data_IF_108801681421
#
_entry.id   IF_108801681421
#
_cell.length_a   1.000
_cell.length_b   1.000
_cell.length_c   1.000
_cell.angle_alpha   90.00
_cell.angle_beta   90.00
_cell.angle_gamma   90.00
#
_symmetry.space_group_name_H-M   'P 1'
#
loop_
_entity.id
_entity.type
_entity.pdbx_description
1 polymer ?
#
# COMPACT_ATOMS: atom_id res chain seq x y z
N UNK A 1 11.24 -5.88 26.60
CA UNK A 1 12.66 -6.31 26.32
C UNK A 1 13.15 -5.66 24.91
N UNK A 2 14.27 -5.30 25.17
CA UNK A 2 14.71 -4.65 24.12
C UNK A 2 16.27 -5.29 23.35
N UNK A 3 16.27 -5.39 22.33
CA UNK A 3 16.92 -5.67 21.13
C UNK A 3 17.52 -4.88 20.14
N UNK A 4 19.34 -4.94 20.40
CA UNK A 4 19.65 -3.99 19.66
C UNK A 4 20.88 -4.31 19.05
N UNK A 5 20.73 -3.71 17.67
CA UNK A 5 21.56 -3.82 16.43
C UNK A 5 22.64 -2.83 15.77
N UNK A 6 23.75 -2.76 15.79
CA UNK A 6 24.81 -1.84 15.52
C UNK A 6 25.42 -2.10 14.05
N UNK A 7 25.20 -1.44 12.73
CA UNK A 7 25.88 -1.16 11.90
C UNK A 7 26.99 -0.26 12.08
N UNK A 8 28.72 -0.83 11.74
CA UNK A 8 29.69 -0.55 12.30
C UNK A 8 30.16 0.61 11.01
N UNK A 9 31.34 1.56 11.21
CA UNK A 9 31.72 2.08 10.05
C UNK A 9 31.03 2.43 9.18
N UNK A 10 29.92 2.85 8.58
CA UNK A 10 29.54 3.17 7.79
C UNK A 10 29.82 4.62 7.25
N UNK A 11 30.30 4.16 5.91
CA UNK A 11 30.48 5.44 4.97
C UNK A 11 29.56 6.27 4.28
N UNK A 12 29.17 6.92 5.66
CA UNK A 12 27.76 8.27 4.92
C UNK A 12 27.99 8.92 6.24
N UNK A 13 28.10 10.36 6.13
CA UNK A 13 27.98 11.04 6.78
C UNK A 13 26.93 11.30 8.07
N UNK A 14 27.29 11.08 9.59
CA UNK A 14 26.54 11.21 10.12
C UNK A 14 25.09 11.97 10.08
N UNK A 15 24.99 13.20 9.81
CA UNK A 15 23.58 14.51 9.64
C UNK A 15 23.02 13.47 8.31
N UNK A 16 24.07 13.07 7.09
CA UNK A 16 22.53 12.39 6.18
C UNK A 16 21.68 11.19 6.56
N UNK A 17 22.54 10.26 8.04
CA UNK A 17 21.71 9.15 8.10
C UNK A 17 20.88 9.91 9.36
N UNK A 18 21.03 10.75 10.31
CA UNK A 18 20.02 11.12 11.39
C UNK A 18 18.73 11.31 10.61
N UNK A 19 18.59 12.04 9.66
CA UNK A 19 17.47 12.58 9.01
C UNK A 19 16.55 11.25 8.25
N UNK A 20 17.37 9.96 7.95
CA UNK A 20 16.58 8.84 8.08
C UNK A 20 16.47 8.25 9.57
N UNK A 21 16.89 8.11 10.47
CA UNK A 21 16.67 7.54 11.89
C UNK A 21 15.40 8.46 12.03
N UNK A 22 15.72 9.79 12.39
CA UNK A 22 14.12 10.33 12.95
C UNK A 22 13.28 10.35 12.36
N UNK A 23 12.82 9.45 11.05
CA UNK A 23 11.79 9.40 10.32
C UNK A 23 11.16 7.65 10.95
N UNK A 24 11.98 6.66 11.16
CA UNK A 24 11.39 5.51 11.09
C UNK A 24 11.09 5.19 12.60
N UNK A 25 11.80 6.69 13.18
CA UNK A 25 12.04 6.02 14.83
C UNK A 25 10.70 6.09 15.31
N UNK A 26 9.92 5.55 16.51
CA UNK A 26 8.56 5.21 17.03
C UNK A 26 7.24 4.36 15.87
N UNK A 27 8.00 4.14 14.55
CA UNK A 27 7.25 3.59 13.51
C UNK A 27 7.25 1.70 14.34
N UNK A 28 6.02 1.19 14.25
CA UNK A 28 6.21 -0.27 14.00
C UNK A 28 7.39 -1.10 12.80
N UNK A 29 7.88 -1.67 13.14
CA UNK A 29 8.81 -2.06 12.47
C UNK A 29 8.50 -2.55 10.88
N UNK A 30 7.10 -2.56 10.54
CA UNK A 30 6.37 -3.38 9.44
C UNK A 30 6.48 -1.74 8.61
N UNK A 31 6.15 -1.17 8.94
CA UNK A 31 5.56 0.56 8.57
C UNK A 31 7.44 1.23 8.39
N UNK A 32 7.73 0.49 9.08
CA UNK A 32 9.49 1.25 8.96
C UNK A 32 10.37 0.48 8.16
N UNK A 33 9.99 -0.20 7.88
CA UNK A 33 10.71 -1.06 6.67
C UNK A 33 10.14 -0.85 4.93
N UNK A 34 9.12 -0.41 5.09
CA UNK A 34 8.38 -0.17 4.01
C UNK A 34 8.91 1.49 3.52
N UNK A 35 8.74 2.47 4.25
CA UNK A 35 9.66 3.62 4.41
C UNK A 35 11.00 3.53 3.77
N UNK A 36 11.86 2.33 4.90
CA UNK A 36 13.23 2.28 4.35
C UNK A 36 13.79 1.64 2.30
N UNK A 37 12.58 0.94 2.42
CA UNK A 37 12.53 0.19 1.18
C UNK A 37 12.47 1.29 -0.21
N UNK A 38 11.17 2.10 0.21
CA UNK A 38 10.86 3.41 -0.69
C UNK A 38 11.43 4.61 -1.21
N UNK A 39 12.13 4.99 0.22
CA UNK A 39 13.38 6.07 0.22
C UNK A 39 14.30 6.23 0.27
N UNK A 40 14.48 6.90 -1.22
CA UNK A 40 15.75 7.38 -2.33
C UNK A 40 17.06 8.02 -1.96
N UNK A 41 17.37 7.28 -0.34
CA UNK A 41 18.49 7.91 0.28
C UNK A 41 19.77 6.53 0.93
N UNK A 42 21.17 6.79 0.74
CA UNK A 42 21.50 5.69 1.01
C UNK A 42 21.90 5.60 2.22
N UNK A 43 21.07 6.33 3.61
CA UNK A 43 20.76 5.98 4.69
C UNK A 43 19.26 5.01 4.66
N UNK A 44 19.08 5.13 4.26
CA UNK A 44 17.71 3.63 3.87
C UNK A 44 18.11 2.28 3.70
N UNK A 45 19.00 2.38 3.17
CA UNK A 45 19.44 0.88 2.40
C UNK A 45 20.24 0.60 3.68
N UNK A 46 21.20 1.44 4.09
CA UNK A 46 22.09 0.69 5.55
C UNK A 46 20.84 0.51 6.70
N UNK A 47 20.02 1.47 6.91
CA UNK A 47 19.19 1.05 7.78
C UNK A 47 18.25 -0.48 7.48
N UNK A 48 17.92 0.01 6.78
CA UNK A 48 17.07 -1.30 6.17
C UNK A 48 17.94 -2.66 5.99
N UNK A 49 18.94 -2.96 6.23
CA UNK A 49 19.84 -3.83 6.60
C UNK A 49 20.50 -3.79 7.71
N UNK A 50 20.12 -2.96 8.90
CA UNK A 50 20.44 -3.08 10.36
C UNK A 50 18.89 -3.68 10.72
N UNK A 51 17.82 -3.29 10.44
CA UNK A 51 16.27 -3.61 10.91
C UNK A 51 16.38 -4.89 10.53
N UNK A 52 16.85 -5.72 9.20
CA UNK A 52 16.94 -7.13 9.03
C UNK A 52 17.78 -7.84 9.99
N UNK A 53 18.63 -7.50 10.51
CA UNK A 53 20.04 -7.95 11.51
C UNK A 53 19.44 -8.26 12.80
N UNK A 54 18.58 -6.93 13.13
CA UNK A 54 17.82 -6.79 13.89
C UNK A 54 16.28 -7.55 14.26
N UNK A 55 15.91 -7.93 13.72
CA UNK A 55 14.90 -8.83 13.44
C UNK A 55 15.10 -10.33 13.89
N UNK A 56 16.49 -10.68 12.78
CA UNK A 56 17.20 -12.02 12.87
C UNK A 56 17.59 -12.22 14.64
N UNK A 57 17.94 -11.39 15.23
CA UNK A 57 18.45 -11.56 16.38
C UNK A 57 17.45 -11.47 17.04
N UNK A 58 15.96 -11.05 16.88
CA UNK A 58 14.78 -10.80 17.95
C UNK A 58 14.40 -12.31 17.97
N UNK A 59 14.20 -12.77 16.65
CA UNK A 59 13.81 -14.45 15.84
C UNK A 59 14.31 -15.52 17.14
N UNK A 60 15.60 -14.97 16.60
CA UNK A 60 16.27 -16.52 17.32
C UNK A 60 17.36 -16.53 18.48
N UNK A 61 17.29 -15.47 18.77
CA UNK A 61 17.96 -14.90 20.66
C UNK A 61 17.26 -14.83 21.53
N UNK A 62 15.60 -14.10 20.93
CA UNK A 62 15.23 -13.61 22.21
C UNK A 62 13.68 -14.12 22.04
N UNK A 63 13.26 -15.07 20.68
CA UNK A 63 12.25 -15.85 20.55
C UNK A 63 10.28 -15.26 20.55
N UNK A 64 11.20 -13.39 20.49
CA UNK A 64 10.18 -12.79 20.28
C UNK A 64 9.66 -12.74 18.64
N UNK A 65 8.32 -12.41 18.98
CA UNK A 65 7.26 -12.37 17.67
C UNK A 65 7.52 -10.93 16.80
N UNK A 66 7.70 -10.90 15.56
CA UNK A 66 7.74 -9.69 15.16
C UNK A 66 6.53 -8.64 14.68
N UNK A 67 5.52 -9.38 15.04
CA UNK A 67 4.30 -8.41 14.22
C UNK A 67 3.84 -7.30 15.84
N UNK A 68 4.69 -7.23 17.15
CA UNK A 68 4.28 -6.50 17.95
C UNK A 68 5.49 -5.45 18.06
N UNK A 69 6.78 -5.68 17.69
CA UNK A 69 7.80 -5.24 17.92
C UNK A 69 7.69 -3.35 16.87
N UNK A 70 8.42 -2.26 18.04
CA UNK A 70 8.47 -0.95 17.19
C UNK A 70 10.13 -0.63 17.14
N UNK A 71 10.53 0.50 16.58
CA UNK A 71 11.60 1.17 16.56
C UNK A 71 11.29 2.21 17.81
N UNK A 72 12.02 1.52 18.73
CA UNK A 72 12.25 2.10 20.18
C UNK A 72 13.00 3.43 20.09
N UNK A 73 14.09 2.99 19.56
CA UNK A 73 15.18 4.39 19.46
C UNK A 73 16.37 4.00 17.46
N UNK A 74 16.55 4.69 17.21
CA UNK A 74 17.43 4.41 15.88
C UNK A 74 18.50 6.14 16.09
N UNK A 75 19.52 5.39 16.35
CA UNK A 75 20.61 6.43 17.10
C UNK A 75 21.94 6.54 15.71
N UNK A 76 22.42 7.55 15.56
CA UNK A 76 23.31 7.48 14.97
C UNK A 76 24.55 8.49 15.43
N UNK A 77 25.73 7.67 15.93
CA UNK A 77 26.99 8.10 16.56
C UNK A 77 28.03 8.62 15.26
N UNK A 78 29.42 8.74 15.51
CA UNK A 78 29.97 9.57 14.74
C UNK A 78 31.24 8.33 15.12
N UNK A 79 31.93 8.45 13.39
CA UNK A 79 32.86 7.51 13.68
C UNK A 79 33.97 8.07 12.69
N UNK A 80 35.11 7.24 13.06
CA UNK A 80 36.08 7.66 12.55
C UNK A 80 36.49 8.57 11.01
N UNK A 81 36.69 10.08 10.73
CA UNK A 81 36.67 10.64 10.01
C UNK A 81 38.23 10.66 8.88
N UNK A 82 38.51 10.07 7.82
CA UNK A 82 39.25 10.26 7.37
C UNK A 82 39.55 11.91 6.68
N UNK A 83 41.29 12.33 6.51
CA UNK A 83 41.08 13.27 6.58
C UNK A 83 41.97 13.49 4.75
N UNK A 84 41.50 14.09 4.09
CA UNK A 84 42.00 14.07 2.65
C UNK A 84 42.30 15.95 2.80
N UNK A 85 42.75 15.98 1.35
CA UNK A 85 43.15 17.49 1.06
C UNK A 85 42.57 17.69 -0.07
N UNK A 86 42.34 19.27 -0.76
CA UNK A 86 42.11 19.05 -2.28
C UNK A 86 42.88 20.11 -2.32
N UNK A 87 43.64 20.31 -3.77
CA UNK A 87 44.42 21.76 -3.88
C UNK A 87 43.58 22.91 -4.26
N UNK A 88 44.18 24.01 -4.00
CA UNK A 88 43.00 25.26 -3.78
C UNK A 88 43.56 26.65 -4.97
N UNK A 89 43.17 27.18 -5.17
CA UNK A 89 43.95 28.44 -6.01
C UNK A 89 44.95 29.04 -4.99
N UNK A 90 45.98 29.78 -5.69
CA UNK A 90 47.50 30.38 -4.98
C UNK A 90 47.96 29.99 -3.96
N UNK A 91 48.23 28.58 -4.76
CA UNK A 91 48.83 27.21 -3.60
C UNK A 91 48.65 26.60 -2.65
N UNK A 92 47.44 27.06 -2.28
CA UNK A 92 46.62 26.72 -1.11
C UNK A 92 45.80 24.88 -0.92
N UNK A 93 45.29 24.53 0.18
CA UNK A 93 45.30 23.64 0.29
C UNK A 93 43.60 23.69 1.18
N UNK A 94 42.61 22.84 1.04
CA UNK A 94 41.09 23.09 1.17
C UNK A 94 41.31 21.25 2.53
N UNK A 95 40.84 21.18 3.24
CA UNK A 95 40.38 20.00 3.94
C UNK A 95 39.09 19.22 3.85
N UNK A 96 39.36 18.15 3.32
CA UNK A 96 38.01 17.23 3.18
C UNK A 96 38.01 16.17 4.00
N UNK A 97 36.62 16.17 5.00
CA UNK A 97 36.74 15.29 5.73
C UNK A 97 35.72 14.12 5.15
N UNK A 98 36.25 12.80 4.93
CA UNK A 98 34.86 11.48 4.95
C UNK A 98 34.73 11.08 5.79
N UNK A 99 34.27 11.57 6.38
CA UNK A 99 32.83 11.47 7.67
C UNK A 99 32.56 9.78 7.91
N UNK A 100 32.69 8.82 8.55
CA UNK A 100 31.74 7.39 8.54
C UNK A 100 31.06 7.96 10.13
N UNK A 101 30.09 6.70 10.37
CA UNK A 101 28.97 7.12 11.05
C UNK A 101 28.92 5.57 11.66
N UNK A 102 28.59 5.13 13.21
CA UNK A 102 27.92 3.73 13.80
C UNK A 102 26.47 3.99 13.80
N UNK A 103 25.46 3.10 13.01
CA UNK A 103 24.16 3.08 13.09
C UNK A 103 23.94 2.35 14.41
N UNK A 104 23.08 2.50 15.20
CA UNK A 104 22.25 1.33 16.00
C UNK A 104 21.00 1.93 15.92
N UNK A 105 20.32 1.00 15.97
CA UNK A 105 18.76 0.58 16.18
C UNK A 105 18.73 -0.37 17.71
N UNK A 106 17.80 -0.11 17.86
CA UNK A 106 16.72 -0.54 19.22
C UNK A 106 15.50 -1.18 19.16
N UNK A 107 15.43 -1.92 18.77
CA UNK A 107 13.80 -2.78 18.84
C UNK A 107 13.14 -2.80 20.36
N UNK A 108 11.81 -2.91 20.49
CA UNK A 108 11.19 -3.38 21.46
C UNK A 108 9.78 -3.53 21.61
N UNK A 109 9.59 -4.53 22.50
CA UNK A 109 7.76 -4.77 21.98
C UNK A 109 7.10 -3.87 23.39
N UNK A 110 7.57 -3.31 24.49
CA UNK A 110 7.34 -2.61 25.65
C UNK A 110 7.37 -0.91 25.23
N UNK A 111 6.41 -0.27 25.08
CA UNK A 111 6.24 1.29 24.88
C UNK A 111 5.65 1.45 23.43
N UNK A 112 4.41 1.01 23.07
CA UNK A 112 3.31 1.48 21.66
C UNK A 112 3.28 3.10 22.17
N UNK A 113 2.85 3.21 21.16
CA UNK A 113 3.43 5.29 21.01
C UNK A 113 2.07 5.73 22.03
N UNK A 114 2.75 6.08 23.18
CA UNK A 114 2.02 6.97 24.08
C UNK A 114 0.95 7.40 23.07
N UNK A 115 -0.37 7.39 23.13
CA UNK A 115 -1.46 8.25 22.79
C UNK A 115 -0.59 9.79 22.94
N UNK A 116 -0.40 10.61 21.62
CA UNK A 116 -0.24 11.97 20.97
C UNK A 116 -1.07 11.91 20.29
N UNK A 117 -2.32 12.32 20.12
CA UNK A 117 -2.67 13.42 19.59
C UNK A 117 -3.70 12.73 18.33
N UNK A 118 -4.64 12.43 18.25
CA UNK A 118 -6.11 12.72 17.40
C UNK A 118 -6.51 14.38 18.58
N UNK A 119 -5.96 15.19 18.18
CA UNK A 119 -6.69 16.42 18.37
C UNK A 119 -6.85 17.38 17.40
N UNK A 120 -8.09 18.00 16.71
CA UNK A 120 -8.84 17.74 16.01
C UNK A 120 -9.19 18.50 14.35
N UNK A 121 -9.71 18.26 13.68
CA UNK A 121 -10.11 19.18 12.47
C UNK A 121 -11.17 20.08 13.09
N UNK A 122 -10.65 21.09 13.45
CA UNK A 122 -11.49 22.42 12.80
C UNK A 122 -10.53 22.94 12.13
N UNK A 123 -11.27 23.86 10.78
CA UNK A 123 -12.54 24.16 10.62
C UNK A 123 -12.76 25.19 9.44
N UNK A 124 -12.59 25.00 8.44
CA UNK A 124 -12.77 25.92 7.36
C UNK A 124 -14.34 25.63 6.73
N UNK A 125 -15.35 26.11 7.69
CA UNK A 125 -16.54 25.91 7.03
C UNK A 125 -17.28 27.30 6.93
N UNK A 126 -17.04 27.83 5.49
CA UNK A 126 -18.10 28.90 4.97
C UNK A 126 -17.71 29.59 3.35
N UNK A 127 -17.90 29.08 2.38
CA UNK A 127 -18.91 29.73 1.72
C UNK A 127 -20.26 28.35 1.74
N UNK A 128 -21.62 28.49 1.84
CA UNK A 128 -22.42 27.80 1.48
C UNK A 128 -23.32 29.27 0.66
N UNK A 129 -23.23 28.84 -0.90
CA UNK A 129 -24.47 29.73 -1.90
C UNK A 129 -25.48 28.77 -1.93
N UNK A 130 -26.91 28.75 -1.46
CA UNK A 130 -27.70 28.44 -1.54
C UNK A 130 -27.95 28.31 -3.40
N UNK A 131 -28.99 27.92 -4.33
CA UNK A 131 -30.44 27.05 -3.55
C UNK A 131 -30.80 26.86 -5.43
N UNK A 132 -31.19 25.35 -6.25
CA UNK A 132 -32.31 25.41 -6.08
C UNK A 132 -31.96 23.76 -6.96
N UNK A 133 -33.43 23.00 -6.43
CA UNK A 133 -34.20 22.04 -7.15
C UNK A 133 -35.22 22.40 -7.68
N UNK A 134 -35.51 22.06 -8.97
CA UNK A 134 -36.54 21.73 -8.96
C UNK A 134 -36.88 19.92 -9.25
N UNK A 135 -37.95 19.32 -8.88
CA UNK A 135 -38.24 17.64 -8.97
C UNK A 135 -39.25 17.64 -10.70
N UNK A 136 -38.76 16.43 -11.18
CA UNK A 136 -40.05 15.53 -11.62
C UNK A 136 -39.30 14.04 -11.80
N UNK A 137 -39.75 12.90 -11.33
CA UNK A 137 -39.81 11.60 -11.59
C UNK A 137 -41.05 12.07 -12.88
N UNK A 138 -40.94 10.47 -13.92
CA UNK A 138 -42.33 9.42 -13.94
C UNK A 138 -41.21 8.11 -13.96
N UNK A 139 -41.52 7.40 -12.92
CA UNK A 139 -41.50 6.03 -13.20
C UNK A 139 -42.60 5.33 -13.98
N UNK A 140 -41.82 4.42 -14.72
CA UNK A 140 -42.56 2.97 -14.88
C UNK A 140 -41.92 1.73 -15.94
N UNK A 141 -41.91 0.73 -15.72
CA UNK A 141 -41.74 -0.27 -16.55
C UNK A 141 -41.33 -1.47 -15.84
N UNK A 142 -41.53 -2.43 -15.24
CA UNK A 142 -41.45 -3.74 -14.93
C UNK A 142 -41.95 -4.34 -15.76
N UNK A 143 -41.31 -5.40 -16.66
CA UNK A 143 -40.81 -6.68 -17.29
C UNK A 143 -39.87 -7.97 -16.94
N UNK A 144 -40.20 -8.94 -16.20
CA UNK A 144 -39.37 -10.16 -16.07
C UNK A 144 -40.84 -10.96 -16.90
N UNK A 145 -40.15 -12.46 -17.19
CA UNK A 145 -39.46 -12.74 -17.50
C UNK A 145 -39.55 -13.93 -18.88
N UNK A 146 -38.05 -14.37 -19.03
CA UNK A 146 -37.91 -16.15 -19.49
C UNK A 146 -36.82 -16.13 -19.98
N UNK A 147 -35.66 -16.91 -19.53
CA UNK A 147 -35.51 -18.26 -18.79
C UNK A 147 -34.39 -19.10 -20.19
N UNK A 148 -33.44 -19.47 -19.11
CA UNK A 148 -32.45 -20.58 -20.02
C UNK A 148 -30.81 -19.90 -19.87
N UNK A 149 -30.00 -20.50 -19.17
CA UNK A 149 -29.55 -21.82 -18.88
C UNK A 149 -28.60 -21.95 -18.10
N UNK A 150 -28.71 -22.97 -17.04
CA UNK A 150 -28.09 -23.70 -15.74
C UNK A 150 -26.39 -23.66 -15.99
N UNK A 151 -25.68 -23.24 -14.92
CA UNK A 151 -24.74 -24.52 -14.48
C UNK A 151 -24.39 -23.66 -14.17
N UNK A 152 -23.70 -23.36 -12.48
CA UNK A 152 -23.22 -22.78 -11.34
C UNK A 152 -23.97 -21.73 -10.70
N UNK A 153 -24.24 -22.33 -9.30
CA UNK A 153 -25.44 -21.51 -8.32
C UNK A 153 -24.76 -20.30 -8.04
N UNK A 154 -25.27 -19.19 -8.70
CA UNK A 154 -25.62 -17.56 -8.94
C UNK A 154 -26.44 -17.30 -8.17
N UNK A 155 -25.17 -16.75 -6.58
CA UNK A 155 -25.39 -16.17 -5.27
C UNK A 155 -26.07 -14.70 -5.73
N UNK A 156 -27.38 -13.75 -5.44
CA UNK A 156 -26.97 -12.66 -5.48
C UNK A 156 -26.62 -12.38 -4.09
N UNK A 157 -25.68 -11.53 -3.92
CA UNK A 157 -25.16 -10.43 -2.76
C UNK A 157 -25.55 -9.59 -2.75
N UNK A 158 -25.81 -8.78 -1.74
CA UNK A 158 -26.33 -7.13 -1.54
C UNK A 158 -24.85 -6.19 -1.34
N UNK A 159 -23.75 -6.86 -1.36
CA UNK A 159 -22.69 -6.44 -1.25
C UNK A 159 -21.48 -6.80 -2.22
N UNK A 160 -21.38 -7.84 -3.28
CA UNK A 160 -21.04 -8.19 -4.24
C UNK A 160 -21.63 -8.47 -5.12
N UNK A 161 -22.99 -8.44 -5.52
CA UNK A 161 -23.41 -8.39 -6.74
C UNK A 161 -23.21 -10.10 -7.07
N UNK A 162 -23.79 -10.22 -8.07
CA UNK A 162 -23.47 -11.44 -9.40
C UNK A 162 -22.46 -11.90 -8.40
N UNK A 163 -22.57 -13.23 -7.92
CA UNK A 163 -21.11 -14.33 -7.47
C UNK A 163 -21.49 -15.09 -7.88
N UNK A 164 -20.37 -16.35 -8.42
CA UNK A 164 -20.77 -17.76 -8.71
C UNK A 164 -20.07 -18.38 -7.18
N UNK A 165 -20.94 -19.21 -6.68
CA UNK A 165 -20.07 -19.93 -6.19
C UNK A 165 -18.51 -21.48 -6.90
N UNK A 166 -19.14 -21.55 -7.80
CA UNK A 166 -18.22 -22.68 -8.65
C UNK A 166 -17.96 -22.31 -10.44
N UNK A 167 -16.72 -22.60 -10.80
CA UNK A 167 -16.70 -22.20 -11.96
C UNK A 167 -17.58 -21.85 -12.66
N UNK A 168 -18.51 -21.48 -13.69
CA UNK A 168 -19.74 -21.86 -14.82
C UNK A 168 -19.01 -22.23 -15.93
N UNK A 169 -20.10 -23.04 -16.50
CA UNK A 169 -19.54 -23.83 -17.75
C UNK A 169 -18.72 -22.94 -19.11
N UNK A 170 -19.10 -21.42 -19.08
CA UNK A 170 -18.53 -20.50 -19.73
C UNK A 170 -17.62 -19.86 -19.04
N UNK A 171 -16.73 -19.60 -19.20
CA UNK A 171 -15.62 -18.80 -18.43
C UNK A 171 -15.08 -17.22 -19.30
N UNK A 172 -15.48 -16.03 -19.37
CA UNK A 172 -14.54 -15.52 -20.44
C UNK A 172 -13.26 -15.08 -19.24
N UNK A 173 -12.07 -14.63 -20.47
CA UNK A 173 -10.90 -13.66 -20.53
C UNK A 173 -10.71 -12.55 -19.73
N UNK A 174 -10.98 -12.15 -18.10
CA UNK A 174 -11.00 -11.09 -17.95
C UNK A 174 -9.83 -10.18 -18.09
N UNK A 175 -9.01 -10.94 -18.90
CA UNK A 175 -7.80 -9.73 -19.34
C UNK A 175 -7.78 -8.85 -20.53
N UNK A 176 -8.94 -9.20 -20.77
CA UNK A 176 -9.53 -8.53 -22.19
C UNK A 176 -9.96 -6.81 -21.55
N UNK A 177 -9.39 -6.90 -19.96
CA UNK A 177 -10.55 -5.43 -19.50
C UNK A 177 -9.02 -4.50 -19.32
N UNK A 178 -8.85 -3.24 -19.64
CA UNK A 178 -7.77 -2.53 -20.10
C UNK A 178 -7.23 -2.25 -18.00
N UNK A 179 -6.39 -3.47 -17.36
CA UNK A 179 -6.20 -2.28 -15.92
C UNK A 179 -6.38 -3.88 -15.27
N UNK A 180 -6.67 -5.41 -15.71
CA UNK A 180 -7.15 -6.10 -15.02
C UNK A 180 -5.96 -7.15 -15.58
N UNK A 181 -5.04 -7.69 -15.07
CA UNK A 181 -3.69 -8.50 -15.00
C UNK A 181 -3.94 -10.06 -14.64
N UNK A 182 -3.29 -10.91 -14.61
CA UNK A 182 -3.35 -12.51 -14.38
C UNK A 182 -3.57 -12.76 -12.80
N UNK A 183 -2.72 -11.47 -11.90
CA UNK A 183 -3.09 -11.69 -10.84
C UNK A 183 -4.27 -11.44 -10.01
N UNK A 184 -4.39 -10.14 -10.72
CA UNK A 184 -6.16 -10.22 -10.53
C UNK A 184 -7.54 -11.00 -11.29
N UNK A 185 -7.38 -11.23 -12.40
CA UNK A 185 -7.82 -12.34 -12.59
C UNK A 185 -8.46 -13.53 -11.70
N UNK A 186 -6.93 -13.89 -11.53
CA UNK A 186 -6.88 -14.99 -10.38
C UNK A 186 -7.55 -14.85 -8.80
N UNK A 187 -7.41 -13.53 -8.16
CA UNK A 187 -8.61 -12.93 -7.30
C UNK A 187 -9.98 -12.83 -7.97
N UNK A 188 -10.07 -12.42 -8.94
CA UNK A 188 -11.94 -12.05 -9.05
C UNK A 188 -12.20 -13.31 -9.43
N UNK A 189 -11.67 -14.30 -9.82
CA UNK A 189 -12.09 -15.75 -9.91
C UNK A 189 -12.29 -16.56 -8.63
N UNK A 190 -10.92 -16.10 -7.62
CA UNK A 190 -11.34 -16.50 -6.13
C UNK A 190 -12.16 -16.28 -5.15
N UNK A 191 -12.87 -15.31 -5.94
CA UNK A 191 -14.14 -14.53 -5.58
C UNK A 191 -15.63 -14.75 -6.24
N UNK A 192 -15.38 -15.32 -6.75
CA UNK A 192 -16.45 -16.14 -7.80
C UNK A 192 -17.20 -15.45 -8.86
N UNK A 193 -15.71 -14.27 -9.65
CA UNK A 193 -16.21 -13.37 -10.66
C UNK A 193 -15.52 -13.97 -11.70
N UNK A 194 -16.09 -14.67 -12.82
CA UNK A 194 -16.04 -15.34 -14.09
C UNK A 194 -16.41 -14.71 -15.26
N UNK A 195 -17.37 -13.97 -15.28
CA UNK A 195 -18.02 -13.50 -16.38
C UNK A 195 -17.77 -11.51 -16.54
N UNK A 196 -17.65 -11.46 -18.40
CA UNK A 196 -18.00 -10.07 -18.80
C UNK A 196 -19.34 -9.33 -17.89
N UNK A 197 -20.45 -10.06 -18.09
CA UNK A 197 -21.80 -9.35 -17.44
C UNK A 197 -21.85 -9.57 -15.70
N UNK A 198 -21.00 -9.85 -14.88
CA UNK A 198 -21.27 -9.79 -13.39
C UNK A 198 -20.28 -8.18 -13.40
N UNK A 199 -19.77 -7.69 -14.44
CA UNK A 199 -18.88 -6.43 -13.89
C UNK A 199 -19.64 -5.58 -14.59
N UNK A 200 -20.49 -5.62 -15.65
CA UNK A 200 -20.96 -4.94 -16.13
C UNK A 200 -22.51 -4.48 -15.30
N UNK A 201 -22.80 -5.58 -14.63
CA UNK A 201 -23.88 -4.87 -13.94
C UNK A 201 -23.65 -4.74 -12.31
N UNK A 202 -22.33 -4.23 -12.09
CA UNK A 202 -21.27 -3.14 -10.84
C UNK A 202 -22.13 -2.20 -10.21
N UNK A 203 -22.75 -2.15 -9.32
CA UNK A 203 -23.36 -0.90 -8.96
C UNK A 203 -22.08 0.06 -8.00
N UNK A 204 -22.09 1.10 -7.85
CA UNK A 204 -20.98 1.99 -7.18
C UNK A 204 -20.98 1.42 -5.65
N UNK A 205 -21.76 0.88 -5.11
CA UNK A 205 -21.41 -0.43 -3.77
C UNK A 205 -20.49 -1.57 -3.82
N UNK A 206 -20.76 -2.24 -5.72
CA UNK A 206 -19.64 -3.34 -5.66
C UNK A 206 -18.53 -2.56 -5.70
N UNK A 207 -18.43 -1.83 -6.89
CA UNK A 207 -17.18 -1.08 -6.89
C UNK A 207 -15.84 -0.68 -5.75
N UNK A 208 -16.91 -0.31 -4.94
CA UNK A 208 -16.22 0.28 -3.31
C UNK A 208 -15.96 -0.76 -2.89
N UNK A 209 -16.43 -1.80 -2.56
CA UNK A 209 -15.88 -2.94 -1.80
C UNK A 209 -15.30 -3.79 -2.84
N UNK A 210 -14.71 -4.03 -3.68
CA UNK A 210 -14.17 -4.19 -4.78
C UNK A 210 -12.75 -3.79 -4.87
N UNK A 211 -12.95 -2.78 -4.83
CA UNK A 211 -11.65 -1.69 -4.55
C UNK A 211 -10.80 -1.69 -2.88
N UNK A 212 -12.10 -1.73 -2.45
CA UNK A 212 -11.39 -2.01 -1.20
C UNK A 212 -10.80 -3.34 -0.51
N UNK A 213 -11.08 -5.11 -1.01
CA UNK A 213 -10.86 -5.46 -1.16
C UNK A 213 -9.84 -6.19 -1.81
N UNK A 214 -8.97 -5.71 -3.30
CA UNK A 214 -8.54 -5.97 -4.22
C UNK A 214 -7.28 -4.57 -3.45
N UNK A 215 -7.45 -3.77 -3.05
CA UNK A 215 -6.22 -2.68 -2.28
C UNK A 215 -5.90 -1.23 -3.22
N UNK A 216 -6.87 -1.38 -4.06
CA UNK A 216 -6.59 -0.12 -4.78
C UNK A 216 -8.43 0.87 -5.01
N UNK A 217 -8.08 2.15 -4.93
CA UNK A 217 -8.76 2.70 -4.52
C UNK A 217 -8.95 3.64 -6.08
N UNK A 218 -10.35 3.57 -7.16
CA UNK A 218 -10.49 4.73 -7.84
C UNK A 218 -9.81 4.14 -8.89
N UNK A 219 -9.47 2.55 -9.19
CA UNK A 219 -9.20 2.46 -10.57
C UNK A 219 -10.43 1.63 -11.46
N UNK A 220 -11.13 1.20 -11.01
CA UNK A 220 -12.25 0.59 -11.66
C UNK A 220 -12.98 1.77 -12.66
N UNK A 221 -13.08 2.96 -11.75
CA UNK A 221 -13.63 4.11 -12.37
C UNK A 221 -12.61 4.79 -13.30
N UNK A 222 -11.20 4.98 -13.35
CA UNK A 222 -10.57 5.91 -14.11
C UNK A 222 -10.35 4.96 -15.39
N UNK A 223 -9.84 3.11 -15.30
CA UNK A 223 -10.26 2.34 -16.40
C UNK A 223 -11.31 2.14 -17.16
N UNK A 224 -12.41 2.81 -16.25
CA UNK A 224 -13.46 2.29 -17.04
C UNK A 224 -14.72 1.18 -17.05
N UNK A 225 -13.99 -0.08 -16.46
CA UNK A 225 -13.98 -0.87 -16.03
C UNK A 225 -15.48 -1.57 -16.57
N UNK A 226 -16.92 -1.26 -16.09
CA UNK A 226 -17.89 -1.45 -16.08
C UNK A 226 -18.29 -0.73 -17.42
N UNK A 227 -18.34 -0.04 -18.51
CA UNK A 227 -18.19 0.29 -19.70
C UNK A 227 -17.02 -0.89 -20.93
N UNK A 228 -16.06 -0.66 -20.64
CA UNK A 228 -15.28 -2.16 -21.37
C UNK A 228 -15.92 -3.37 -21.44
N UNK A 229 -16.66 -4.08 -19.89
CA UNK A 229 -17.59 -5.14 -19.82
C UNK A 229 -18.92 -5.35 -20.51
N UNK A 230 -19.41 -3.70 -20.69
CA UNK A 230 -20.63 -3.75 -21.15
C UNK A 230 -20.40 -4.11 -22.81
N UNK A 231 -19.44 -3.31 -23.48
CA UNK A 231 -18.95 -3.58 -24.70
C UNK A 231 -18.42 -5.36 -25.21
N UNK A 232 -17.58 -5.65 -24.35
CA UNK A 232 -16.92 -7.14 -24.39
C UNK A 232 -18.51 -8.38 -24.41
N UNK A 233 -19.19 -8.01 -23.41
CA UNK A 233 -20.48 -8.69 -23.10
C UNK A 233 -21.19 -8.65 -24.14
N UNK A 234 -21.28 -7.36 -24.80
CA UNK A 234 -22.21 -7.45 -26.16
C UNK A 234 -21.65 -8.00 -27.05
N UNK A 235 -20.18 -8.03 -27.48
CA UNK A 235 -19.77 -9.02 -28.23
C UNK A 235 -19.12 -10.84 -28.22
N UNK A 236 -19.23 -11.24 -27.10
CA UNK A 236 -19.43 -12.83 -26.29
C UNK A 236 -20.50 -13.54 -26.83
N UNK A 237 -21.89 -12.15 -26.80
CA UNK A 237 -23.19 -13.18 -27.34
C UNK A 237 -23.39 -13.39 -28.66
N UNK A 238 -22.80 -12.96 -29.62
CA UNK A 238 -22.35 -13.21 -31.19
C UNK A 238 -21.26 -14.36 -31.57
N UNK A 239 -21.01 -15.47 -31.22
CA UNK A 239 -20.43 -16.71 -31.85
C UNK A 239 -20.93 -18.44 -31.33
#
# INVERSE_FOLDING_TARGET
>A
MDVTSTYKFARISPRKARDVAREIQGLPVSAALDLLNFTPRKGAFLFSKTMKTALADAENNFELSVEGLFVKSAVVGEGPTFKRFMPRARGSAGAIRKRTSHLTVVLSNEGGPVEKAEKPAKGVKAAKAKTEAPAKAPKAGKAAPAEKAAAGTARLDEARGMVYDSPPAETDDLKLISGVGPVLEEKLNSVGIYRFEQIANWTEQNVEEFEELLSFKGRVERENWIAQAKDLAAGSTGN
#
